data_IF_842017873875
#
_entry.id   IF_842017873875
#
_cell.length_a   1.000
_cell.length_b   1.000
_cell.length_c   1.000
_cell.angle_alpha   90.00
_cell.angle_beta   90.00
_cell.angle_gamma   90.00
#
_symmetry.space_group_name_H-M   'P 1'
#
loop_
_entity.id
_entity.type
_entity.pdbx_description
1 polymer ?
#
# COMPACT_ATOMS: atom_id res chain seq x y z
N UNK A 1 12.22 -3.47 11.52
CA UNK A 1 13.45 -4.16 12.27
C UNK A 1 14.18 -4.42 11.03
N UNK A 2 13.56 -5.34 10.22
CA UNK A 2 14.49 -5.91 9.04
C UNK A 2 15.64 -4.72 8.48
N UNK A 3 15.71 -3.51 8.35
CA UNK A 3 16.61 -2.50 8.42
C UNK A 3 17.85 -2.71 9.69
N UNK A 4 17.29 -3.18 10.76
CA UNK A 4 18.65 -2.70 11.96
C UNK A 4 19.44 -3.95 11.98
N UNK A 5 18.90 -5.15 11.52
CA UNK A 5 19.38 -6.40 11.41
C UNK A 5 20.52 -6.77 10.14
N UNK A 6 20.38 -5.19 9.21
CA UNK A 6 20.65 -5.49 8.08
C UNK A 6 22.09 -4.72 8.03
N UNK A 7 22.43 -3.99 9.21
CA UNK A 7 23.64 -3.23 9.26
C UNK A 7 23.17 -1.88 8.81
N UNK A 8 22.06 -1.40 8.26
CA UNK A 8 22.15 -0.21 7.99
C UNK A 8 22.12 0.98 8.69
N UNK A 9 23.14 2.39 8.80
CA UNK A 9 23.32 3.03 9.75
C UNK A 9 21.94 3.81 10.20
N UNK A 10 21.90 4.30 11.35
CA UNK A 10 20.44 5.36 11.36
C UNK A 10 19.20 4.51 11.37
N UNK A 11 18.60 2.94 11.14
CA UNK A 11 17.48 2.16 10.81
C UNK A 11 16.28 3.29 10.93
N UNK A 12 16.24 3.83 12.12
CA UNK A 12 15.00 4.66 12.78
C UNK A 12 14.47 5.50 11.52
N UNK A 13 16.02 6.66 11.05
CA UNK A 13 15.76 7.80 9.73
C UNK A 13 14.86 6.96 8.68
N UNK A 14 15.44 5.95 8.50
CA UNK A 14 15.44 5.15 6.73
C UNK A 14 14.01 4.73 6.98
N UNK A 15 13.41 3.88 8.69
CA UNK A 15 11.87 3.54 8.73
C UNK A 15 11.28 4.71 8.67
N UNK A 16 11.48 6.15 9.45
CA UNK A 16 10.19 7.10 8.84
C UNK A 16 10.67 7.93 7.62
N UNK A 17 11.22 7.73 7.10
CA UNK A 17 11.15 8.01 5.44
C UNK A 17 10.51 7.01 4.94
N UNK A 18 10.37 5.31 5.06
CA UNK A 18 9.57 4.51 4.74
C UNK A 18 7.99 4.48 5.32
N UNK A 19 8.23 5.28 6.33
CA UNK A 19 6.36 5.07 7.00
C UNK A 19 6.11 6.44 6.20
N UNK A 20 6.50 7.55 5.80
CA UNK A 20 5.86 8.70 4.89
C UNK A 20 5.66 8.22 3.53
N UNK A 21 6.65 7.26 3.01
CA UNK A 21 5.85 6.69 1.67
C UNK A 21 5.12 5.49 2.02
N UNK A 22 5.16 4.68 2.95
CA UNK A 22 3.79 4.14 2.95
C UNK A 22 2.25 4.34 2.90
N UNK A 23 2.07 5.48 2.62
CA UNK A 23 1.05 6.42 2.29
C UNK A 23 0.72 5.82 0.83
N UNK A 24 1.78 5.75 -0.18
CA UNK A 24 1.70 5.45 -1.23
C UNK A 24 1.78 3.97 -1.72
N UNK A 25 0.51 3.55 -2.45
CA UNK A 25 0.36 2.13 -2.70
C UNK A 25 1.45 1.98 -3.83
N UNK A 26 1.97 0.73 -3.78
CA UNK A 26 2.74 -0.06 -4.85
C UNK A 26 4.06 0.20 -4.38
N UNK A 27 4.53 1.41 -4.27
CA UNK A 27 5.94 1.84 -4.02
C UNK A 27 5.95 2.14 -2.64
N UNK A 28 5.11 2.44 -1.72
CA UNK A 28 5.19 2.18 -0.26
C UNK A 28 6.74 2.20 0.32
N UNK A 29 7.17 1.04 1.42
CA UNK A 29 8.14 1.24 1.74
C UNK A 29 9.24 0.80 0.79
N UNK A 30 9.05 0.42 -0.46
CA UNK A 30 10.22 -0.35 -1.04
C UNK A 30 11.17 1.12 -1.85
N UNK A 31 10.83 2.34 -2.01
CA UNK A 31 11.70 3.12 -1.32
C UNK A 31 13.32 2.71 -0.75
N UNK A 32 12.27 2.17 0.52
CA UNK A 32 13.54 2.50 1.40
C UNK A 32 14.87 0.92 1.19
N UNK A 33 13.99 -0.40 1.21
CA UNK A 33 14.56 -1.45 1.18
C UNK A 33 15.20 -1.89 0.01
N UNK A 34 14.70 -1.36 -0.86
CA UNK A 34 15.17 -2.27 -2.13
C UNK A 34 16.63 -1.29 -2.67
N UNK A 35 16.32 -0.22 -2.92
CA UNK A 35 17.30 0.71 -2.54
C UNK A 35 18.85 0.31 -1.82
N UNK A 36 18.57 0.05 -0.77
CA UNK A 36 19.56 -0.25 0.49
C UNK A 36 19.69 -2.14 0.24
N UNK A 37 19.03 -3.22 -0.13
CA UNK A 37 19.29 -3.97 -0.41
C UNK A 37 20.27 -4.44 -1.63
N UNK A 38 19.95 -3.16 -2.88
CA UNK A 38 20.98 -2.94 -3.98
C UNK A 38 22.03 -2.63 -3.41
N UNK A 39 22.46 -1.61 -2.24
CA UNK A 39 23.64 -1.07 -1.91
C UNK A 39 24.31 -1.79 -1.17
N UNK A 40 24.21 -2.87 -0.06
CA UNK A 40 24.67 -3.88 0.73
C UNK A 40 24.93 -5.15 -0.70
N UNK A 41 24.66 -5.69 -1.53
CA UNK A 41 24.66 -6.54 -2.56
C UNK A 41 25.98 -6.15 -3.54
N UNK A 42 24.97 -5.05 -4.30
CA UNK A 42 26.28 -4.11 -4.94
C UNK A 42 27.72 -3.38 -4.65
N UNK A 43 27.63 -3.05 -3.39
CA UNK A 43 28.67 -2.28 -3.14
C UNK A 43 29.00 -2.59 -1.63
N UNK A 44 28.83 -3.37 -0.93
CA UNK A 44 29.42 -4.26 0.26
C UNK A 44 29.95 -5.44 0.01
N UNK A 45 28.92 -5.80 -1.27
CA UNK A 45 29.12 -7.37 -1.98
C UNK A 45 28.98 -8.48 -1.27
N UNK A 46 27.81 -8.02 0.11
CA UNK A 46 27.24 -9.27 0.73
C UNK A 46 25.51 -9.34 0.29
N UNK A 47 25.80 -10.16 -0.67
CA UNK A 47 23.86 -10.74 -0.93
C UNK A 47 23.55 -11.19 -0.03
N UNK A 48 24.37 -12.11 0.97
CA UNK A 48 23.40 -12.91 1.81
C UNK A 48 22.57 -11.82 2.37
N UNK A 49 23.11 -10.75 3.14
CA UNK A 49 22.23 -10.09 3.84
C UNK A 49 21.33 -9.54 2.82
N UNK A 50 22.03 -8.80 1.54
CA UNK A 50 20.72 -8.12 0.95
C UNK A 50 19.66 -9.21 0.57
N UNK A 51 19.78 -10.22 -0.26
CA UNK A 51 18.60 -11.14 -0.07
C UNK A 51 17.79 -11.51 1.64
N UNK A 52 18.02 -11.63 2.08
CA UNK A 52 18.04 -11.84 3.85
C UNK A 52 16.17 -10.23 3.54
N UNK A 53 17.30 -9.17 3.75
CA UNK A 53 16.59 -7.91 3.68
C UNK A 53 15.69 -7.63 3.14
N UNK A 54 15.80 -8.04 1.52
CA UNK A 54 14.93 -7.90 0.26
C UNK A 54 13.55 -8.60 0.67
N UNK A 55 13.84 -10.02 0.84
CA UNK A 55 12.88 -10.91 1.24
C UNK A 55 11.78 -10.72 2.75
N UNK A 56 12.44 -10.74 2.86
CA UNK A 56 11.49 -10.19 4.63
C UNK A 56 11.04 -9.36 4.87
N UNK A 57 11.68 -8.10 3.61
CA UNK A 57 10.72 -6.60 3.55
C UNK A 57 9.66 -7.20 3.04
N UNK A 58 9.77 -7.72 1.61
CA UNK A 58 8.74 -7.99 0.73
C UNK A 58 7.69 -9.28 1.50
N UNK A 59 7.88 -10.14 2.10
CA UNK A 59 7.20 -11.18 2.88
C UNK A 59 6.30 -9.67 4.08
N UNK A 60 6.76 -9.05 4.66
CA UNK A 60 6.12 -8.55 5.69
C UNK A 60 4.77 -7.33 4.79
N UNK A 61 5.41 -6.97 3.74
CA UNK A 61 4.94 -5.88 2.78
C UNK A 61 3.54 -6.64 2.25
N UNK A 62 3.92 -8.23 1.93
CA UNK A 62 2.91 -8.70 1.33
C UNK A 62 2.15 -9.21 2.24
N UNK A 63 2.15 -9.44 3.75
CA UNK A 63 1.14 -10.15 4.76
C UNK A 63 0.38 -8.80 5.02
N UNK A 64 0.78 -7.73 5.28
CA UNK A 64 0.28 -6.61 5.60
C UNK A 64 -0.60 -6.25 4.84
N UNK A 65 -0.52 -6.46 3.29
CA UNK A 65 -1.55 -5.82 2.18
C UNK A 65 -2.49 -7.09 2.07
N UNK A 66 -2.56 -8.21 1.76
CA UNK A 66 -2.58 -9.27 1.50
C UNK A 66 -3.48 -10.12 2.65
N UNK A 67 -3.51 -10.13 3.92
CA UNK A 67 -3.80 -10.80 4.95
C UNK A 67 -4.30 -9.77 5.73
N UNK A 68 -3.35 -8.69 6.40
CA UNK A 68 -3.67 -8.10 8.15
C UNK A 68 -4.70 -6.83 7.53
N UNK A 69 -4.89 -6.38 6.61
CA UNK A 69 -5.80 -5.23 5.74
C UNK A 69 -6.68 -5.97 5.31
N UNK A 70 -8.02 -6.75 4.23
CA UNK A 70 -8.29 -7.63 4.49
C UNK A 70 -9.05 -8.26 5.24
N UNK A 71 -8.34 -8.70 6.48
CA UNK A 71 -8.69 -9.36 7.65
C UNK A 71 -9.47 -8.51 8.60
N UNK A 72 -9.03 -7.32 8.82
CA UNK A 72 -9.42 -6.48 9.70
C UNK A 72 -10.69 -5.32 8.72
N UNK A 73 -10.65 -5.71 7.71
CA UNK A 73 -11.68 -4.52 6.90
C UNK A 73 -12.47 -5.57 6.58
N UNK A 74 -13.52 -6.30 6.94
CA UNK A 74 -14.69 -6.98 6.56
C UNK A 74 -15.04 -7.27 5.44
N UNK A 75 -15.27 -6.24 4.46
CA UNK A 75 -16.01 -5.79 3.19
C UNK A 75 -14.93 -5.81 1.71
N UNK A 76 -15.12 -6.35 1.23
CA UNK A 76 -14.88 -6.64 -0.56
C UNK A 76 -15.35 -5.48 -1.20
N UNK A 77 -14.67 -3.67 -0.38
CA UNK A 77 -14.14 -2.82 -1.54
C UNK A 77 -12.98 -3.33 -2.74
N UNK A 78 -13.53 -3.84 -3.87
CA UNK A 78 -12.23 -4.04 -4.82
C UNK A 78 -12.10 -3.36 -5.62
N UNK A 79 -11.58 -2.33 -4.60
CA UNK A 79 -10.59 -1.09 -5.44
C UNK A 79 -9.33 -1.54 -5.86
N UNK A 80 -8.96 -1.70 -6.78
CA UNK A 80 -7.79 -1.65 -7.81
C UNK A 80 -6.68 -0.60 -7.27
N UNK A 81 -5.66 -1.16 -6.53
CA UNK A 81 -4.43 -0.23 -5.69
C UNK A 81 -3.85 0.51 -6.73
N UNK A 82 -4.01 0.25 -7.99
CA UNK A 82 -3.99 1.39 -9.13
C UNK A 82 -4.69 2.37 -9.36
N UNK A 83 -5.64 2.17 -8.92
CA UNK A 83 -7.10 3.83 -8.57
C UNK A 83 -6.74 4.37 -7.44
N UNK A 84 -6.45 3.27 -6.42
CA UNK A 84 -5.48 4.49 -5.65
C UNK A 84 -4.44 5.17 -5.32
N UNK A 85 -3.63 4.58 -5.77
CA UNK A 85 -2.17 5.37 -6.62
C UNK A 85 -2.68 6.87 -7.52
N UNK A 86 -3.40 6.49 -8.40
CA UNK A 86 -3.84 7.57 -9.52
C UNK A 86 -4.49 8.07 -8.52
N UNK A 87 -5.19 8.11 -7.92
CA UNK A 87 -6.21 8.91 -6.62
C UNK A 87 -5.31 9.55 -6.58
N UNK A 88 -4.57 9.01 -5.39
CA UNK A 88 -3.32 9.77 -4.64
C UNK A 88 -2.42 11.13 -5.36
N UNK A 89 -2.17 11.15 -6.58
CA UNK A 89 -1.20 11.61 -7.57
C UNK A 89 -1.99 12.36 -8.18
N UNK A 90 -3.27 12.67 -8.52
CA UNK A 90 -4.11 13.65 -8.85
C UNK A 90 -4.67 14.27 -7.91
N UNK A 91 -4.56 14.01 -6.51
CA UNK A 91 -5.21 14.29 -5.37
C UNK A 91 -3.76 15.33 -4.87
N UNK A 92 -3.20 15.14 -4.82
CA UNK A 92 -1.62 15.75 -4.64
C UNK A 92 -1.83 16.84 -5.38
N UNK A 93 -1.60 16.82 -6.77
CA UNK A 93 -1.33 18.01 -7.79
C UNK A 93 -2.61 18.65 -7.48
N UNK A 94 -3.87 18.60 -7.03
CA UNK A 94 -4.42 19.49 -6.84
C UNK A 94 -5.05 19.92 -5.42
N UNK A 95 -5.09 19.33 -4.53
CA UNK A 95 -5.41 19.57 -3.37
C UNK A 95 -3.71 19.57 -2.38
N UNK A 96 -2.70 19.44 -2.95
CA UNK A 96 -1.59 19.43 -2.35
C UNK A 96 -1.44 18.14 -1.24
N UNK A 97 -0.60 18.68 0.32
CA UNK A 97 -0.86 17.58 0.90
C UNK A 97 -2.38 16.94 1.87
N UNK A 98 -3.68 17.55 1.55
CA UNK A 98 -4.31 16.88 1.95
C UNK A 98 -5.07 16.30 0.71
N UNK A 99 -4.61 16.31 -0.52
CA UNK A 99 -4.86 15.47 -1.69
C UNK A 99 -4.84 13.85 -1.18
N UNK A 100 -3.51 13.73 -0.16
CA UNK A 100 -3.40 12.19 0.00
C UNK A 100 -4.73 11.59 1.00
N UNK A 101 -5.73 12.45 1.70
CA UNK A 101 -6.80 12.49 2.04
C UNK A 101 -8.33 12.33 0.85
N UNK A 102 -8.21 13.56 0.91
CA UNK A 102 -9.26 13.99 -0.55
C UNK A 102 -9.37 12.69 -1.91
N UNK A 103 -7.72 12.00 -2.20
CA UNK A 103 -8.13 11.62 -3.53
C UNK A 103 -8.79 10.05 -3.11
N UNK A 104 -7.97 9.46 -2.41
CA UNK A 104 -8.71 8.47 -1.64
C UNK A 104 -10.12 7.89 -1.51
N UNK A 105 -10.45 9.11 -0.77
CA UNK A 105 -11.91 9.07 -0.33
C UNK A 105 -12.99 9.68 -1.79
N UNK A 106 -12.22 10.57 -2.85
CA UNK A 106 -12.79 10.63 -3.49
C UNK A 106 -13.19 9.45 -4.74
N UNK A 107 -12.22 8.78 -4.70
CA UNK A 107 -12.14 7.34 -5.80
C UNK A 107 -12.68 6.70 -4.52
N UNK A 108 -13.05 6.27 -3.71
CA UNK A 108 -13.90 5.35 -3.09
C UNK A 108 -15.18 5.71 -2.97
N UNK A 109 -15.66 6.91 -2.56
CA UNK A 109 -16.64 7.52 -2.93
C UNK A 109 -17.85 6.97 -4.90
N UNK A 110 -17.11 7.09 -5.60
CA UNK A 110 -16.92 6.88 -6.89
C UNK A 110 -17.54 5.07 -6.78
N UNK A 111 -16.50 4.64 -6.52
CA UNK A 111 -16.31 2.80 -7.02
C UNK A 111 -17.85 2.48 -5.83
N UNK A 112 -18.14 3.12 -4.75
CA UNK A 112 -19.05 2.81 -3.65
C UNK A 112 -20.93 2.84 -4.57
N UNK A 113 -20.53 4.43 -5.60
CA UNK A 113 -21.31 4.63 -5.80
C UNK A 113 -22.00 3.27 -7.18
N UNK A 114 -20.81 3.26 -7.93
CA UNK A 114 -21.18 2.20 -8.86
C UNK A 114 -21.27 0.72 -8.81
N UNK A 115 -20.92 0.49 -7.36
CA UNK A 115 -21.07 -0.64 -7.36
C UNK A 115 -22.54 -1.03 -6.01
N UNK A 116 -23.07 0.32 -6.00
CA UNK A 116 -24.59 0.34 -5.67
C UNK A 116 -25.22 0.16 -7.11
N UNK A 117 -25.31 1.06 -7.73
CA UNK A 117 -25.76 0.92 -9.23
C UNK A 117 -25.55 -0.30 -10.00
N UNK A 118 -24.77 -1.32 -9.76
CA UNK A 118 -24.50 -2.28 -10.56
C UNK A 118 -25.54 -3.81 -9.60
N UNK A 119 -25.59 -3.31 -8.33
CA UNK A 119 -26.26 -3.97 -7.29
C UNK A 119 -27.88 -3.57 -7.83
N UNK A 120 -28.25 -1.98 -7.89
CA UNK A 120 -29.33 -1.99 -8.56
C UNK A 120 -30.23 -2.64 -9.86
N UNK A 121 -28.99 -2.21 -10.36
CA UNK A 121 -29.49 -2.69 -11.99
C UNK A 121 -29.55 -4.62 -12.16
N UNK A 122 -28.98 -4.89 -11.51
CA UNK A 122 -28.78 -6.64 -11.00
C UNK A 122 -30.13 -7.20 -10.48
N UNK A 123 -31.25 -6.32 -9.82
CA UNK A 123 -31.76 -6.79 -8.79
C UNK A 123 -31.71 -7.78 -7.72
N UNK A 124 -30.93 -7.75 -7.35
CA UNK A 124 -30.01 -8.73 -6.38
C UNK A 124 -30.30 -7.89 -4.77
N UNK A 125 -30.94 -6.49 -4.72
CA UNK A 125 -31.72 -5.30 -3.23
C UNK A 125 -32.66 -6.30 -2.97
N UNK A 126 -33.88 -7.09 -3.91
CA UNK A 126 -35.03 -7.60 -3.77
C UNK A 126 -34.84 -9.16 -3.00
N UNK A 127 -33.36 -9.52 -2.94
CA UNK A 127 -32.90 -10.83 -2.34
C UNK A 127 -32.83 -10.31 -1.03
N UNK A 128 -32.08 -9.10 -0.66
CA UNK A 128 -31.59 -9.18 0.93
C UNK A 128 -32.68 -8.51 1.54
N UNK A 129 -33.54 -7.83 0.92
CA UNK A 129 -34.98 -6.89 1.64
C UNK A 129 -36.28 -8.46 1.85
N UNK A 130 -35.81 -9.31 1.30
CA UNK A 130 -36.99 -10.54 1.59
C UNK A 130 -36.18 -11.82 2.37
N UNK A 131 -34.70 -11.56 3.39
CA UNK A 131 -34.16 -12.21 4.49
C UNK A 131 -34.51 -11.29 5.70
#
# INVERSE_FOLDING_TARGET
>A
FALMFAGIPSPFFYASIAAIFSLIPIIGTMVVWLPAGLYIGFIENDWVVAIVLMVTSLASYLILENFIKPKMLDKKLNLHSFLLFLSLIGGIKEFGIMGLVIGPLTITFLVILWDFWKMYRNGELKFLENQ
#
